data_IF_033946879093
#
_entry.id   IF_033946879093
#
_cell.length_a   1.000
_cell.length_b   1.000
_cell.length_c   1.000
_cell.angle_alpha   90.00
_cell.angle_beta   90.00
_cell.angle_gamma   90.00
#
_symmetry.space_group_name_H-M   'P 1'
#
loop_
_entity.id
_entity.type
_entity.pdbx_description
1 polymer ?
#
# COMPACT_ATOMS: atom_id res chain seq x y z
N UNK A 1 26.29 8.57 19.38
CA UNK A 1 25.06 9.29 19.82
C UNK A 1 25.08 10.84 18.81
N UNK A 2 26.31 11.09 19.00
CA UNK A 2 26.91 12.18 18.37
C UNK A 2 26.39 12.15 16.91
N UNK A 3 26.32 11.34 15.91
CA UNK A 3 25.95 11.30 14.36
C UNK A 3 24.76 11.24 14.57
N UNK A 4 23.43 11.43 14.93
CA UNK A 4 22.13 11.19 14.86
C UNK A 4 21.88 12.75 15.38
N UNK A 5 22.69 13.88 15.58
CA UNK A 5 22.21 14.94 16.03
C UNK A 5 23.07 16.21 14.55
N UNK A 6 23.67 15.19 13.47
CA UNK A 6 24.21 16.50 12.48
C UNK A 6 23.46 15.59 11.14
N UNK A 7 22.46 15.08 11.30
CA UNK A 7 21.38 14.06 10.13
C UNK A 7 20.62 15.92 10.01
N UNK A 8 20.51 15.59 8.35
CA UNK A 8 19.57 16.50 7.62
C UNK A 8 18.61 16.05 7.22
N UNK A 9 18.65 14.76 6.91
CA UNK A 9 17.15 14.53 6.54
C UNK A 9 17.06 13.12 6.88
N UNK A 10 15.56 12.12 7.03
CA UNK A 10 15.39 11.39 7.38
C UNK A 10 14.49 10.78 6.39
N UNK A 11 14.35 9.68 6.05
CA UNK A 11 13.71 8.88 5.03
C UNK A 11 13.00 7.79 5.96
N UNK A 12 11.82 7.75 5.75
CA UNK A 12 11.32 6.90 6.40
C UNK A 12 10.19 5.73 5.67
N UNK A 13 10.67 4.57 5.66
CA UNK A 13 9.37 3.40 4.84
C UNK A 13 7.90 3.68 5.82
N UNK A 14 7.02 3.68 4.96
CA UNK A 14 5.86 3.85 5.37
C UNK A 14 4.97 2.33 6.07
N UNK A 15 4.70 1.63 5.12
CA UNK A 15 4.11 0.35 4.96
C UNK A 15 4.52 -1.10 5.90
N UNK A 16 4.11 -1.18 6.91
CA UNK A 16 4.86 -1.86 7.89
C UNK A 16 6.11 -1.76 8.49
N UNK A 17 5.77 -0.29 8.67
CA UNK A 17 7.32 0.46 9.06
C UNK A 17 6.49 1.35 10.38
N UNK A 18 5.87 2.39 9.76
CA UNK A 18 5.29 3.63 10.65
C UNK A 18 3.76 2.92 11.34
N UNK A 19 3.21 2.00 10.83
CA UNK A 19 2.17 0.86 11.58
C UNK A 19 2.53 -0.12 11.11
N UNK A 20 2.43 -1.27 12.24
CA UNK A 20 2.53 -2.59 12.41
C UNK A 20 1.57 -3.52 11.42
N UNK A 21 2.47 -4.41 10.81
CA UNK A 21 1.74 -5.34 9.73
C UNK A 21 0.54 -5.73 10.16
N UNK A 22 0.23 -6.14 11.46
CA UNK A 22 -0.36 -6.41 12.45
C UNK A 22 -2.04 -5.86 12.51
N UNK A 23 -2.20 -4.55 11.38
CA UNK A 23 -2.94 -4.29 11.06
C UNK A 23 -3.82 -4.67 10.22
N UNK A 24 -3.09 -5.51 9.30
CA UNK A 24 -3.97 -6.59 8.09
C UNK A 24 -4.04 -5.28 6.86
N UNK A 25 -3.57 -4.37 6.96
CA UNK A 25 -3.76 -3.17 5.99
C UNK A 25 -3.48 -3.94 4.60
N UNK A 26 -2.74 -4.65 4.01
CA UNK A 26 -2.31 -5.51 2.71
C UNK A 26 -3.64 -6.54 2.51
N UNK A 27 -4.03 -7.20 2.79
CA UNK A 27 -4.67 -8.11 3.21
C UNK A 27 -6.16 -7.56 2.79
N UNK A 28 -6.51 -5.88 3.11
CA UNK A 28 -7.62 -5.58 2.64
C UNK A 28 -7.55 -5.15 1.29
N UNK A 29 -6.26 -4.33 1.25
CA UNK A 29 -6.19 -4.34 0.13
C UNK A 29 -6.19 -5.18 -1.24
N UNK A 30 -5.60 -6.30 -0.82
CA UNK A 30 -5.80 -8.00 -1.27
C UNK A 30 -7.33 -8.33 -1.69
N UNK A 31 -8.04 -7.88 -1.17
CA UNK A 31 -9.29 -8.50 -0.94
C UNK A 31 -10.04 -7.31 -2.23
N UNK A 32 -10.02 -6.03 -1.71
CA UNK A 32 -10.07 -4.95 -2.90
C UNK A 32 -9.68 -5.29 -4.38
N UNK A 33 -8.67 -5.33 -4.81
CA UNK A 33 -7.75 -6.17 -5.83
C UNK A 33 -8.40 -7.02 -6.52
N UNK A 34 -8.91 -8.57 -5.63
CA UNK A 34 -9.87 -9.51 -6.49
C UNK A 34 -11.39 -8.93 -6.77
N UNK A 35 -11.84 -8.04 -6.32
CA UNK A 35 -13.40 -7.46 -6.11
C UNK A 35 -13.39 -6.71 -7.43
N UNK A 36 -12.29 -5.71 -7.78
CA UNK A 36 -12.07 -4.79 -8.96
C UNK A 36 -12.06 -5.84 -10.04
N UNK A 37 -11.07 -6.98 -9.95
CA UNK A 37 -10.90 -7.89 -10.90
C UNK A 37 -12.31 -8.41 -11.42
N UNK A 38 -13.32 -8.72 -10.42
CA UNK A 38 -14.46 -9.49 -10.30
C UNK A 38 -15.37 -8.76 -11.10
N UNK A 39 -15.51 -7.72 -10.62
CA UNK A 39 -16.24 -6.87 -10.89
C UNK A 39 -16.03 -5.84 -12.69
N UNK A 40 -14.46 -5.38 -12.96
CA UNK A 40 -14.27 -5.13 -14.06
C UNK A 40 -13.84 -6.42 -15.19
N UNK A 41 -13.80 -7.33 -15.24
CA UNK A 41 -13.61 -8.49 -15.97
C UNK A 41 -14.85 -9.44 -15.94
N UNK A 42 -15.76 -9.43 -15.07
CA UNK A 42 -16.83 -10.50 -14.99
C UNK A 42 -16.35 -11.67 -15.08
N UNK A 43 -15.38 -11.92 -14.08
CA UNK A 43 -14.95 -13.58 -13.69
C UNK A 43 -15.57 -13.56 -12.40
N UNK A 44 -14.96 -14.49 -12.29
CA UNK A 44 -15.40 -15.40 -10.65
C UNK A 44 -14.42 -15.02 -9.88
N UNK A 45 -14.63 -14.90 -8.66
CA UNK A 45 -13.82 -14.54 -6.90
C UNK A 45 -12.60 -15.27 -7.24
N UNK A 46 -12.60 -16.80 -7.43
CA UNK A 46 -11.72 -17.79 -7.46
C UNK A 46 -11.10 -17.43 -8.85
N UNK A 47 -11.16 -16.97 -9.86
CA UNK A 47 -10.89 -16.67 -11.03
C UNK A 47 -9.83 -15.06 -10.93
N UNK A 48 -10.62 -14.38 -10.43
CA UNK A 48 -9.75 -13.37 -10.07
C UNK A 48 -8.65 -12.71 -9.09
N UNK A 49 -8.88 -13.94 -8.13
CA UNK A 49 -7.30 -14.46 -7.17
C UNK A 49 -6.33 -14.81 -8.34
N UNK A 50 -6.82 -15.56 -9.23
CA UNK A 50 -5.76 -16.10 -10.10
C UNK A 50 -4.78 -15.08 -11.15
N UNK A 51 -5.99 -14.95 -11.68
CA UNK A 51 -5.46 -13.19 -12.39
C UNK A 51 -4.49 -12.44 -11.58
N UNK A 52 -5.03 -11.84 -10.39
CA UNK A 52 -4.31 -11.00 -9.50
C UNK A 52 -2.71 -11.59 -9.32
N UNK A 53 -3.10 -12.95 -8.92
CA UNK A 53 -1.38 -13.52 -8.59
C UNK A 53 -0.09 -14.09 -9.90
N UNK A 54 -0.97 -14.11 -11.39
CA UNK A 54 -0.45 -14.42 -12.71
C UNK A 54 0.15 -13.17 -12.98
N UNK A 55 -0.80 -12.25 -12.77
CA UNK A 55 -0.25 -10.60 -13.21
C UNK A 55 1.13 -10.06 -12.17
N UNK A 56 0.88 -10.24 -11.19
CA UNK A 56 2.19 -9.88 -10.21
C UNK A 56 3.55 -10.64 -10.14
N UNK A 57 3.01 -11.41 -10.38
CA UNK A 57 4.29 -12.63 -10.85
C UNK A 57 5.05 -12.22 -12.68
N UNK A 58 3.99 -11.94 -13.45
CA UNK A 58 4.61 -11.64 -14.80
C UNK A 58 4.84 -10.39 -15.22
N UNK A 59 4.10 -9.59 -14.67
CA UNK A 59 4.12 -8.33 -14.76
C UNK A 59 4.62 -7.23 -13.95
N UNK A 60 5.24 -7.94 -13.08
CA UNK A 60 5.95 -7.46 -11.54
C UNK A 60 4.39 -6.52 -10.74
N UNK A 61 3.54 -6.32 -11.16
CA UNK A 61 2.20 -5.71 -9.94
C UNK A 61 0.72 -6.30 -10.96
N UNK A 62 0.29 -6.87 -9.96
CA UNK A 62 -1.21 -6.97 -10.43
C UNK A 62 -1.67 -5.33 -11.90
N UNK A 63 -1.58 -4.33 -11.34
CA UNK A 63 -1.96 -3.33 -11.68
C UNK A 63 -1.33 -3.14 -13.48
N UNK A 64 0.14 -3.61 -13.41
CA UNK A 64 0.69 -3.39 -14.88
C UNK A 64 -0.02 -4.50 -15.33
N UNK A 65 -0.16 -6.06 -15.22
CA UNK A 65 -1.19 -6.62 -16.01
C UNK A 65 -2.32 -6.59 -16.22
N UNK A 66 -3.02 -5.66 -15.32
CA UNK A 66 -4.78 -5.05 -15.99
C UNK A 66 -4.55 -4.03 -16.97
N UNK A 67 -3.61 -3.36 -16.63
CA UNK A 67 -3.39 -2.32 -17.90
C UNK A 67 -2.83 -2.63 -19.01
N UNK A 68 -1.95 -3.46 -19.16
CA UNK A 68 -1.65 -4.29 -20.69
C UNK A 68 -2.08 -5.27 -20.96
N UNK A 69 -3.11 -6.06 -20.28
CA UNK A 69 -4.31 -7.16 -21.30
C UNK A 69 -5.62 -6.64 -21.06
N UNK A 70 -5.33 -5.71 -20.43
CA UNK A 70 -7.11 -4.99 -20.29
C UNK A 70 -7.41 -3.70 -20.36
N UNK A 71 -6.67 -2.99 -20.31
CA UNK A 71 -6.89 -1.22 -20.86
C UNK A 71 -8.00 -0.78 -19.64
N UNK A 72 -7.60 -1.11 -18.12
CA UNK A 72 -7.71 -0.90 -17.42
C UNK A 72 -7.06 0.88 -16.96
N UNK A 73 -7.76 1.87 -16.37
CA UNK A 73 -7.17 2.30 -16.03
C UNK A 73 -6.55 2.87 -14.62
N UNK A 74 -5.26 3.34 -14.44
CA UNK A 74 -4.93 2.59 -13.01
C UNK A 74 -5.25 4.13 -11.97
N UNK A 75 -5.60 4.82 -12.32
CA UNK A 75 -6.52 6.07 -11.58
C UNK A 75 -7.81 5.57 -11.06
N UNK A 76 -8.30 4.77 -11.58
CA UNK A 76 -9.79 3.98 -11.28
C UNK A 76 -9.14 2.72 -10.63
N UNK A 77 -8.20 1.94 -10.54
CA UNK A 77 -7.66 0.44 -10.15
C UNK A 77 -7.18 0.90 -8.49
N UNK A 78 -6.28 2.34 -8.44
CA UNK A 78 -6.18 3.02 -7.25
C UNK A 78 -6.60 3.20 -6.40
N UNK A 79 -8.04 4.39 -6.96
CA UNK A 79 -8.85 4.75 -6.24
C UNK A 79 -9.93 3.12 -5.33
N UNK A 80 -10.12 2.82 -5.99
CA UNK A 80 -10.81 1.74 -5.63
C UNK A 80 -10.29 1.07 -4.38
N UNK A 81 -9.09 0.24 -5.08
CA UNK A 81 -8.14 -0.54 -4.10
C UNK A 81 -8.07 -0.18 -2.70
N UNK A 82 -7.97 1.44 -2.77
CA UNK A 82 -7.79 2.60 -1.72
C UNK A 82 -8.92 3.00 -1.10
N UNK A 83 -10.10 2.62 -1.59
CA UNK A 83 -11.17 2.77 -0.57
C UNK A 83 -11.42 2.19 0.91
N UNK A 84 -11.29 2.73 1.22
CA UNK A 84 -10.65 1.94 2.57
C UNK A 84 -10.59 2.65 4.36
N UNK A 85 -11.74 2.04 5.17
CA UNK A 85 -11.92 2.91 6.00
C UNK A 85 -10.88 2.79 6.80
N UNK A 86 -10.34 3.76 7.13
CA UNK A 86 -8.63 3.69 8.10
C UNK A 86 -8.62 4.11 9.76
N UNK A 87 -10.01 3.80 10.24
CA UNK A 87 -10.17 3.93 11.27
C UNK A 87 -9.58 3.23 12.34
N UNK A 88 -9.59 2.08 11.85
CA UNK A 88 -9.18 0.63 12.63
C UNK A 88 -7.33 1.26 12.82
N UNK A 89 -6.65 2.06 11.90
CA UNK A 89 -5.06 2.76 12.24
C UNK A 89 -4.85 3.47 13.46
N UNK A 90 -4.55 2.64 14.47
CA UNK A 90 -4.40 3.62 15.76
C UNK A 90 -3.31 4.92 15.71
N UNK A 91 -3.28 5.87 16.09
CA UNK A 91 -2.44 7.20 16.68
C UNK A 91 -1.24 6.36 17.45
N UNK A 92 -0.09 6.71 16.87
CA UNK A 92 1.03 6.09 17.44
C UNK A 92 1.74 7.85 18.19
N UNK A 93 1.38 8.21 19.40
CA UNK A 93 1.72 9.75 19.75
C UNK A 93 3.06 9.38 20.16
N UNK A 94 3.19 8.53 20.84
CA UNK A 94 4.98 8.17 21.18
C UNK A 94 5.66 8.38 20.06
N UNK A 95 6.07 7.77 19.05
CA UNK A 95 6.44 7.71 17.76
C UNK A 95 6.22 8.51 16.98
N UNK A 96 5.23 9.47 17.12
CA UNK A 96 5.24 10.43 16.29
C UNK A 96 5.74 11.76 17.21
N UNK A 97 6.10 11.66 18.58
CA UNK A 97 6.36 12.42 19.47
C UNK A 97 8.23 12.26 19.10
N UNK A 98 8.62 11.03 19.09
CA UNK A 98 9.90 10.56 18.88
C UNK A 98 10.47 11.20 17.68
N UNK A 99 9.60 10.87 16.63
CA UNK A 99 9.96 11.38 15.35
C UNK A 99 10.10 12.83 15.00
N UNK A 100 8.96 13.61 15.36
CA UNK A 100 9.17 15.18 15.65
C UNK A 100 10.51 15.80 16.28
N UNK A 101 10.93 14.82 17.27
CA UNK A 101 12.23 15.15 18.46
C UNK A 101 13.72 14.95 17.68
N UNK A 102 13.78 14.40 16.49
CA UNK A 102 14.80 14.00 15.44
C UNK A 102 14.87 15.69 14.81
N UNK A 103 16.09 15.76 14.44
CA UNK A 103 16.79 16.86 14.03
C UNK A 103 16.79 16.68 12.53
N UNK A 104 16.17 18.09 11.72
CA UNK A 104 16.27 18.20 10.39
C UNK A 104 14.72 17.83 9.77
N UNK A 105 14.88 17.61 8.56
CA UNK A 105 13.94 17.51 7.75
C UNK A 105 13.48 15.82 7.66
N UNK A 106 11.79 15.38 7.96
CA UNK A 106 11.76 13.93 7.69
C UNK A 106 11.00 13.66 5.94
N UNK A 107 11.37 12.80 5.62
CA UNK A 107 10.19 12.65 4.34
C UNK A 107 10.00 11.38 4.51
N UNK A 108 8.87 10.70 4.14
CA UNK A 108 8.23 9.64 4.09
C UNK A 108 8.50 8.87 2.74
N UNK A 109 8.52 7.11 2.44
CA UNK A 109 9.09 7.19 0.92
C UNK A 109 7.84 6.07 0.61
#
# INVERSE_FOLDING_TARGET
MNEIKNVKFWIFDLDNTLYPSSTNLFSKIDKLMASFITENLNVSNEEAIQIKNDYFKKHGTTLNGLMKHHNIDPHHFLEFVHNIDYSFLNKNEKLNKEIKSLPGKKIIF
#
